data_IF_117437116912
#
_entry.id   IF_117437116912
#
_cell.length_a   1.000
_cell.length_b   1.000
_cell.length_c   1.000
_cell.angle_alpha   90.00
_cell.angle_beta   90.00
_cell.angle_gamma   90.00
#
_symmetry.space_group_name_H-M   'P 1'
#
loop_
_entity.id
_entity.type
_entity.pdbx_description
1 polymer ?
#
# COMPACT_ATOMS: atom_id res chain seq x y z
N UNK A 1 42.05 68.10 42.97
CA UNK A 1 42.33 67.71 41.60
C UNK A 1 42.86 66.63 41.77
N UNK A 2 42.38 65.15 41.28
CA UNK A 2 43.02 63.55 41.03
C UNK A 2 41.17 62.90 40.98
N UNK A 3 41.09 62.96 39.84
CA UNK A 3 40.06 62.18 38.93
C UNK A 3 40.65 60.94 39.28
N UNK A 4 40.12 59.89 39.64
CA UNK A 4 40.68 58.13 39.36
C UNK A 4 39.55 57.52 38.42
N UNK A 5 39.92 57.69 37.31
CA UNK A 5 39.74 57.06 35.76
C UNK A 5 39.56 55.71 36.13
N UNK A 6 38.62 54.89 36.31
CA UNK A 6 38.51 53.41 36.12
C UNK A 6 38.43 53.04 34.44
N UNK A 7 39.72 52.43 34.32
CA UNK A 7 39.70 52.03 33.08
C UNK A 7 38.89 50.55 32.44
N UNK A 8 37.91 50.48 31.71
CA UNK A 8 36.84 49.24 31.09
C UNK A 8 37.40 47.80 31.01
N UNK A 9 37.46 46.65 32.43
CA UNK A 9 37.76 45.45 31.86
C UNK A 9 36.94 44.82 30.75
N UNK A 10 38.33 44.64 29.90
CA UNK A 10 38.30 43.96 28.72
C UNK A 10 37.76 42.69 29.07
N UNK A 11 36.36 42.57 28.47
CA UNK A 11 35.41 41.10 28.67
C UNK A 11 36.10 40.29 27.31
N UNK A 12 36.91 39.29 27.76
CA UNK A 12 37.70 38.73 26.74
C UNK A 12 36.44 37.60 26.14
N UNK A 13 36.29 37.45 24.94
CA UNK A 13 35.24 36.41 23.85
C UNK A 13 36.23 35.47 24.36
N UNK A 14 35.54 35.08 25.00
CA UNK A 14 35.69 33.29 24.91
C UNK A 14 35.36 32.66 23.49
N UNK A 15 36.77 32.45 22.61
CA UNK A 15 36.38 31.95 21.97
C UNK A 15 35.61 30.11 21.48
N UNK A 16 34.76 30.10 21.34
CA UNK A 16 33.76 28.78 21.34
C UNK A 16 34.54 27.79 20.19
N UNK A 17 35.75 26.94 20.66
CA UNK A 17 36.34 26.42 20.10
C UNK A 17 35.02 24.99 19.93
N UNK A 18 34.60 25.28 19.02
CA UNK A 18 33.68 23.83 18.73
C UNK A 18 34.13 22.74 18.61
N UNK A 19 33.27 21.79 19.17
CA UNK A 19 33.67 20.62 19.51
C UNK A 19 33.97 19.72 18.42
N UNK A 20 34.72 19.68 17.81
CA UNK A 20 34.68 19.04 16.27
C UNK A 20 34.36 17.20 16.62
N UNK A 21 34.57 16.66 17.37
CA UNK A 21 34.29 15.58 17.51
C UNK A 21 32.55 15.61 18.25
N UNK A 22 32.15 16.21 18.80
CA UNK A 22 30.72 16.15 18.62
C UNK A 22 30.25 16.69 17.81
N UNK A 23 30.55 17.41 16.39
CA UNK A 23 29.82 17.66 15.33
C UNK A 23 30.01 16.45 14.43
N UNK A 24 31.57 15.78 14.49
CA UNK A 24 31.52 13.76 14.01
C UNK A 24 30.83 13.06 14.42
N UNK A 25 30.12 13.03 15.38
CA UNK A 25 29.25 12.07 16.38
C UNK A 25 27.78 12.96 15.65
N UNK A 26 27.38 13.92 15.48
CA UNK A 26 26.68 14.62 15.14
C UNK A 26 25.99 14.01 13.40
N UNK A 27 27.03 14.55 12.30
CA UNK A 27 26.84 14.24 11.40
C UNK A 27 26.42 12.80 11.11
N UNK A 28 27.46 11.47 11.62
CA UNK A 28 27.30 10.00 11.80
C UNK A 28 25.57 10.02 12.08
N UNK A 29 25.40 10.30 13.12
CA UNK A 29 24.06 10.38 13.51
C UNK A 29 22.81 10.60 12.15
N UNK A 30 23.29 11.61 12.05
CA UNK A 30 22.12 12.55 10.09
C UNK A 30 22.18 11.11 9.28
N UNK A 31 23.51 10.80 9.35
CA UNK A 31 23.82 9.58 8.17
C UNK A 31 23.03 8.41 8.39
N UNK A 32 23.60 8.12 9.29
CA UNK A 32 22.55 6.51 10.07
C UNK A 32 21.23 6.75 9.73
N UNK A 33 20.56 7.87 10.33
CA UNK A 33 18.85 7.46 10.11
C UNK A 33 18.24 7.84 9.12
N UNK A 34 19.34 8.87 7.36
CA UNK A 34 19.06 8.80 6.37
C UNK A 34 18.97 7.47 5.42
N UNK A 35 20.38 6.58 6.33
CA UNK A 35 20.29 5.54 5.64
C UNK A 35 19.39 4.17 5.81
N UNK A 36 18.87 4.51 7.27
CA UNK A 36 17.84 3.15 7.99
C UNK A 36 16.26 3.97 6.80
N UNK A 37 15.66 5.21 6.85
CA UNK A 37 14.78 5.84 5.90
C UNK A 37 14.87 5.17 4.98
N UNK A 38 16.23 5.24 3.94
CA UNK A 38 16.27 4.81 2.88
C UNK A 38 16.18 3.20 2.35
N UNK A 39 16.48 2.62 3.28
CA UNK A 39 16.21 1.42 3.41
C UNK A 39 14.81 0.70 3.81
N UNK A 40 14.44 1.36 4.11
CA UNK A 40 12.95 1.26 4.77
C UNK A 40 11.73 1.74 3.19
N UNK A 41 12.53 3.23 2.79
CA UNK A 41 11.78 3.72 1.46
C UNK A 41 11.64 2.77 0.47
N UNK A 42 12.95 2.07 0.29
CA UNK A 42 13.16 1.01 -1.00
C UNK A 42 12.11 -0.38 -0.92
N UNK A 43 11.75 -0.47 0.42
CA UNK A 43 10.76 -1.60 0.06
C UNK A 43 9.46 -1.28 -0.49
N UNK A 44 9.35 0.16 0.09
CA UNK A 44 7.86 0.48 -0.37
C UNK A 44 8.35 1.08 -2.03
N UNK A 45 8.95 0.57 -2.94
CA UNK A 45 8.81 0.50 -4.27
C UNK A 45 8.56 -0.65 -4.70
N UNK A 46 8.27 -1.71 -4.29
CA UNK A 46 7.77 -3.44 -4.43
C UNK A 46 6.95 -3.46 -4.01
N UNK A 47 6.61 -2.92 -2.83
CA UNK A 47 5.11 -3.65 -2.03
C UNK A 47 4.67 -2.38 -1.80
N UNK A 48 3.23 -2.47 -1.64
CA UNK A 48 2.06 -1.22 -1.29
C UNK A 48 2.30 -1.04 0.49
N UNK A 49 2.04 0.32 0.64
CA UNK A 49 1.97 0.64 1.95
C UNK A 49 0.91 0.00 2.78
N UNK A 50 1.32 -0.02 4.27
CA UNK A 50 0.16 -0.17 5.25
C UNK A 50 -1.32 0.30 4.99
N UNK A 51 -2.15 -0.33 5.19
CA UNK A 51 -3.34 -0.15 5.46
C UNK A 51 -4.10 0.39 3.65
N UNK A 52 -3.60 -0.32 3.05
CA UNK A 52 -4.02 -0.67 1.63
C UNK A 52 -5.21 -1.38 1.29
N UNK A 53 -5.93 -0.97 0.56
CA UNK A 53 -7.10 -1.91 0.12
C UNK A 53 -6.99 -1.44 -1.20
N UNK A 54 -6.82 -2.56 -1.94
CA UNK A 54 -7.21 -2.09 -3.35
C UNK A 54 -8.68 -3.32 -3.88
N UNK A 55 -9.71 -2.70 -4.20
CA UNK A 55 -10.77 -3.41 -4.42
C UNK A 55 -11.71 -4.47 -3.52
N UNK A 56 -11.22 -3.55 -2.42
CA UNK A 56 -11.87 -4.63 -1.21
C UNK A 56 -11.12 -5.82 -1.12
N UNK A 57 -9.56 -5.98 -1.30
CA UNK A 57 -8.82 -6.98 -1.06
C UNK A 57 -7.74 -5.92 -0.13
N UNK A 58 -7.12 -6.38 1.31
CA UNK A 58 -5.65 -6.21 1.86
C UNK A 58 -4.42 -6.16 1.16
N UNK A 59 -3.96 -5.09 0.57
CA UNK A 59 -2.49 -4.81 -0.29
C UNK A 59 -1.40 -4.80 0.82
N UNK A 60 -2.04 -4.71 1.71
CA UNK A 60 -0.88 -4.47 3.04
C UNK A 60 0.35 -5.00 3.11
N UNK A 61 1.46 -4.34 2.58
CA UNK A 61 2.82 -4.75 2.61
C UNK A 61 3.23 -6.08 1.64
N UNK A 62 1.98 -6.02 0.94
CA UNK A 62 2.43 -7.00 -0.42
C UNK A 62 3.13 -6.67 -1.86
N UNK A 63 3.35 -7.36 -2.52
CA UNK A 63 3.90 -6.65 -3.93
C UNK A 63 2.57 -6.94 -4.79
N UNK A 64 2.87 -6.47 -5.79
CA UNK A 64 1.61 -6.67 -6.95
C UNK A 64 1.33 -8.36 -7.15
N UNK A 65 2.19 -9.28 -6.94
CA UNK A 65 1.51 -10.30 -7.57
C UNK A 65 0.97 -11.52 -6.46
N UNK A 66 1.83 -10.94 -4.86
CA UNK A 66 0.66 -11.55 -3.73
C UNK A 66 -0.28 -10.77 -3.88
N UNK A 67 -0.46 -9.42 -4.45
CA UNK A 67 -1.77 -8.95 -4.36
C UNK A 67 -2.78 -9.99 -5.67
N UNK A 68 -2.13 -10.52 -6.65
CA UNK A 68 -2.96 -10.86 -8.27
C UNK A 68 -3.48 -12.62 -7.13
N UNK A 69 -2.58 -12.89 -6.49
CA UNK A 69 -2.94 -14.53 -6.04
C UNK A 69 -4.03 -14.19 -4.86
N UNK A 70 -4.13 -13.15 -4.23
CA UNK A 70 -5.35 -13.03 -3.23
C UNK A 70 -6.37 -12.61 -3.83
N UNK A 71 -6.33 -11.91 -5.39
CA UNK A 71 -7.38 -11.79 -6.28
C UNK A 71 -8.15 -12.60 -7.01
N UNK A 72 -7.35 -13.83 -7.48
CA UNK A 72 -7.09 -15.00 -8.07
C UNK A 72 -7.88 -16.39 -7.00
N UNK A 73 -7.39 -16.29 -5.51
CA UNK A 73 -8.15 -17.55 -4.58
C UNK A 73 -9.79 -16.55 -3.95
N UNK A 74 -9.60 -15.30 -4.28
CA UNK A 74 -11.63 -14.84 -3.98
C UNK A 74 -12.27 -15.24 -5.07
N UNK A 75 -11.37 -14.90 -6.35
CA UNK A 75 -12.76 -15.98 -7.49
C UNK A 75 -12.72 -17.14 -7.58
N UNK A 76 -11.78 -17.79 -7.57
CA UNK A 76 -11.46 -19.64 -6.60
C UNK A 76 -12.77 -19.95 -6.32
N UNK A 77 -12.61 -19.17 -5.06
CA UNK A 77 -14.36 -19.43 -3.95
C UNK A 77 -14.98 -18.14 -4.51
N UNK A 78 -15.62 -18.04 -5.37
CA UNK A 78 -16.59 -16.91 -5.69
C UNK A 78 -17.79 -17.92 -5.86
N UNK A 79 -18.38 -17.94 -5.06
CA UNK A 79 -20.03 -18.39 -5.36
C UNK A 79 -21.44 -17.28 -4.76
N UNK A 80 -22.30 -17.73 -5.68
CA UNK A 80 -23.58 -16.81 -6.16
C UNK A 80 -24.90 -17.75 -5.50
N UNK A 81 -25.62 -16.88 -4.95
CA UNK A 81 -26.44 -17.81 -4.44
C UNK A 81 -27.92 -17.52 -5.26
N UNK A 82 -28.28 -17.81 -6.43
CA UNK A 82 -30.12 -17.50 -6.55
C UNK A 82 -31.20 -18.39 -6.18
N UNK A 83 -31.90 -17.05 -5.70
CA UNK A 83 -33.06 -17.42 -5.13
C UNK A 83 -34.01 -17.50 -5.70
N UNK A 84 -34.92 -18.52 -5.52
CA UNK A 84 -35.94 -19.21 -6.01
C UNK A 84 -37.05 -18.65 -5.50
N UNK A 85 -38.60 -18.54 -6.16
CA UNK A 85 -39.57 -17.70 -5.47
C UNK A 85 -40.14 -19.34 -4.18
N UNK A 86 -40.01 -20.98 -4.94
CA UNK A 86 -40.30 -21.88 -4.29
C UNK A 86 -39.32 -22.44 -3.39
N UNK A 87 -38.42 -21.00 -2.89
CA UNK A 87 -37.17 -21.94 -1.95
C UNK A 87 -36.53 -23.27 -2.27
N UNK A 88 -36.04 -23.06 -3.77
CA UNK A 88 -35.10 -23.96 -4.18
C UNK A 88 -33.74 -23.14 -5.11
N UNK A 89 -33.28 -22.96 -3.88
CA UNK A 89 -32.32 -21.78 -3.90
C UNK A 89 -31.07 -22.31 -4.81
N UNK A 90 -30.33 -21.85 -5.53
CA UNK A 90 -29.23 -22.44 -6.54
C UNK A 90 -27.87 -22.02 -6.20
N UNK A 91 -27.08 -22.40 -6.39
CA UNK A 91 -25.67 -21.82 -6.32
C UNK A 91 -24.59 -22.33 -7.18
N UNK A 92 -24.13 -20.52 -8.00
CA UNK A 92 -23.38 -21.13 -9.15
C UNK A 92 -21.96 -20.54 -8.71
N UNK A 93 -20.71 -21.00 -9.05
CA UNK A 93 -19.45 -21.01 -8.54
C UNK A 93 -18.75 -20.31 -9.50
N UNK A 94 -18.16 -19.51 -9.42
CA UNK A 94 -17.40 -18.32 -10.64
C UNK A 94 -16.50 -19.34 -11.63
N UNK A 95 -16.51 -20.88 -10.81
CA UNK A 95 -15.17 -21.81 -12.03
C UNK A 95 -16.66 -22.51 -13.41
N UNK A 96 -17.82 -22.22 -12.54
CA UNK A 96 -19.02 -22.82 -13.70
C UNK A 96 -19.43 -22.06 -15.11
N UNK A 97 -19.38 -20.81 -14.20
CA UNK A 97 -18.98 -19.51 -15.67
C UNK A 97 -17.38 -19.07 -16.33
N UNK A 98 -16.76 -20.03 -15.99
CA UNK A 98 -15.26 -19.63 -15.96
C UNK A 98 -14.75 -18.23 -16.21
N UNK A 99 -15.62 -17.33 -14.50
CA UNK A 99 -14.97 -16.49 -13.78
C UNK A 99 -13.16 -16.52 -13.70
N UNK A 100 -13.21 -15.30 -14.67
CA UNK A 100 -10.99 -15.60 -14.51
C UNK A 100 -10.75 -14.14 -14.20
N UNK A 101 -9.58 -14.17 -13.68
CA UNK A 101 -8.97 -12.59 -13.31
C UNK A 101 -8.44 -12.05 -14.79
N UNK A 102 -8.62 -10.78 -15.42
CA UNK A 102 -7.38 -10.78 -16.46
C UNK A 102 -6.30 -10.00 -15.80
N UNK A 103 -5.08 -10.70 -16.04
CA UNK A 103 -3.70 -9.59 -15.83
C UNK A 103 -3.97 -8.31 -16.86
N UNK A 104 -3.46 -6.85 -16.07
CA UNK A 104 -3.53 -5.75 -16.78
C UNK A 104 -2.47 -5.45 -15.59
N UNK A 105 -2.46 -4.05 -16.09
CA UNK A 105 -0.85 -3.21 -15.59
C UNK A 105 -0.98 -2.63 -13.96
N UNK A 106 -2.75 -2.13 -14.08
CA UNK A 106 -3.44 -1.30 -13.13
C UNK A 106 -2.72 -2.00 -11.73
N UNK A 107 -2.26 -3.01 -11.08
CA UNK A 107 -1.40 -2.88 -9.86
C UNK A 107 0.07 -2.31 -10.02
N UNK A 108 0.60 -2.80 -11.20
CA UNK A 108 1.90 -1.74 -11.21
C UNK A 108 1.65 -0.50 -11.23
N UNK A 109 0.72 0.00 -12.15
CA UNK A 109 0.81 1.68 -12.53
C UNK A 109 0.27 1.93 -11.27
N UNK A 110 -0.46 1.58 -10.04
CA UNK A 110 -0.70 2.01 -9.11
C UNK A 110 1.15 2.37 -8.12
N UNK A 111 1.31 0.92 -7.84
CA UNK A 111 2.72 0.82 -7.19
C UNK A 111 3.96 1.52 -7.50
N UNK A 112 3.48 2.17 -9.47
CA UNK A 112 4.40 2.68 -9.53
C UNK A 112 4.47 4.75 -9.23
N UNK A 113 2.90 4.53 -9.45
CA UNK A 113 2.38 6.01 -8.74
C UNK A 113 2.72 6.38 -7.23
N UNK A 114 2.97 4.97 -6.61
CA UNK A 114 3.26 5.62 -4.62
C UNK A 114 4.40 5.68 -4.61
N UNK A 115 4.89 6.95 -4.27
CA UNK A 115 5.94 7.56 -3.73
C UNK A 115 6.43 6.94 -2.64
N UNK A 116 7.44 5.85 -3.01
CA UNK A 116 8.13 5.08 -1.63
C UNK A 116 8.81 5.69 -0.43
N UNK A 117 9.21 7.36 -0.74
CA UNK A 117 10.33 8.08 0.16
C UNK A 117 8.61 8.97 1.36
N UNK A 118 7.26 8.52 0.77
CA UNK A 118 6.28 9.43 1.27
C UNK A 118 5.98 8.24 2.95
N UNK A 119 6.82 6.90 2.98
CA UNK A 119 6.76 6.01 3.98
C UNK A 119 5.99 6.34 5.32
N UNK A 120 6.15 7.20 5.87
CA UNK A 120 6.40 7.72 7.11
C UNK A 120 5.00 8.29 7.17
N UNK A 121 4.34 9.48 6.29
CA UNK A 121 3.20 9.63 5.97
C UNK A 121 2.38 8.60 6.14
N UNK A 122 2.51 7.64 5.62
CA UNK A 122 1.89 6.78 4.91
C UNK A 122 1.63 5.67 6.02
N UNK A 123 2.06 5.38 6.83
CA UNK A 123 1.45 4.46 8.10
C UNK A 123 0.75 4.96 9.34
N UNK A 124 -0.64 5.96 8.29
CA UNK A 124 -1.73 5.32 9.28
C UNK A 124 -2.48 6.14 8.54
N UNK A 125 -3.97 5.39 8.57
CA UNK A 125 -5.11 5.52 7.92
C UNK A 125 -5.23 4.56 7.12
N UNK A 126 -6.47 4.60 6.72
CA UNK A 126 -7.00 3.62 5.50
C UNK A 126 -6.75 4.06 3.96
N UNK A 127 -6.53 3.57 3.09
CA UNK A 127 -6.34 4.09 1.87
C UNK A 127 -7.32 2.98 0.89
N UNK A 128 -8.43 3.11 0.65
CA UNK A 128 -9.16 2.52 -0.26
C UNK A 128 -8.75 3.09 -1.66
N UNK A 129 -8.62 1.78 -2.69
CA UNK A 129 -7.92 2.31 -3.79
C UNK A 129 -9.02 1.41 -4.61
N UNK A 130 -9.56 2.36 -5.85
CA UNK A 130 -10.29 1.20 -6.92
C UNK A 130 -9.33 0.84 -7.98
N UNK A 131 -9.14 0.05 -8.44
CA UNK A 131 -8.49 -0.52 -9.70
C UNK A 131 -9.94 -0.99 -10.67
N UNK A 132 -9.74 -0.82 -12.14
CA UNK A 132 -10.49 -1.38 -13.14
C UNK A 132 -10.10 -3.00 -13.27
N UNK A 133 -9.89 -3.80 -12.38
CA UNK A 133 -9.70 -5.04 -12.50
C UNK A 133 -10.75 -5.81 -13.33
N UNK A 134 -10.30 -5.78 -14.73
CA UNK A 134 -11.00 -6.57 -15.77
C UNK A 134 -10.91 -8.02 -15.48
N UNK A 135 -12.32 -8.35 -14.84
CA UNK A 135 -13.25 -9.82 -14.20
C UNK A 135 -13.37 -10.61 -15.77
N UNK A 136 -13.06 -11.43 -16.44
CA UNK A 136 -14.08 -11.90 -17.69
C UNK A 136 -14.94 -13.19 -17.00
N UNK A 137 -15.79 -13.70 -17.71
CA UNK A 137 -16.66 -14.50 -17.91
C UNK A 137 -16.10 -15.54 -19.12
N UNK A 138 -16.90 -16.99 -19.27
CA UNK A 138 -16.57 -17.23 -20.13
C UNK A 138 -18.25 -17.18 -20.62
N UNK A 139 -18.33 -16.37 -21.63
CA UNK A 139 -19.70 -16.78 -22.44
C UNK A 139 -20.51 -17.55 -22.65
N UNK A 140 -19.74 -18.95 -23.35
CA UNK A 140 -20.74 -19.98 -23.48
C UNK A 140 -20.83 -20.58 -21.98
N UNK A 141 -19.87 -20.84 -21.22
CA UNK A 141 -20.51 -21.77 -20.08
C UNK A 141 -21.09 -20.85 -19.40
N UNK A 142 -20.85 -19.48 -19.34
CA UNK A 142 -21.97 -18.70 -18.80
C UNK A 142 -23.53 -18.77 -19.06
N UNK A 143 -23.73 -19.43 -20.41
CA UNK A 143 -25.09 -18.94 -21.09
C UNK A 143 -25.29 -20.73 -20.32
N UNK A 144 -24.56 -21.93 -20.58
CA UNK A 144 -24.62 -23.11 -20.20
C UNK A 144 -25.04 -23.35 -19.18
N UNK A 145 -24.65 -22.40 -17.80
CA UNK A 145 -24.66 -22.60 -16.62
C UNK A 145 -26.05 -21.83 -16.00
N UNK A 146 -26.19 -20.91 -16.66
CA UNK A 146 -27.86 -20.11 -16.88
C UNK A 146 -28.90 -20.86 -17.69
N UNK A 147 -28.82 -21.41 -18.24
CA UNK A 147 -29.82 -22.25 -19.08
C UNK A 147 -30.63 -23.28 -18.18
N UNK A 148 -28.94 -23.91 -17.55
CA UNK A 148 -29.64 -25.22 -16.64
C UNK A 148 -29.98 -24.45 -15.09
N UNK A 149 -30.37 -24.00 -15.13
CA UNK A 149 -30.81 -23.05 -13.37
C UNK A 149 -32.53 -22.81 -13.50
N UNK A 150 -32.87 -24.15 -12.95
CA UNK A 150 -34.28 -24.17 -12.56
C UNK A 150 -34.86 -22.61 -11.64
N UNK A 151 -34.52 -22.11 -11.17
CA UNK A 151 -34.72 -20.93 -10.92
C UNK A 151 -35.43 -19.83 -11.92
N UNK A 152 -34.93 -20.07 -12.98
CA UNK A 152 -34.86 -19.46 -13.84
C UNK A 152 -36.43 -19.65 -15.07
N UNK A 153 -37.00 -21.04 -14.47
CA UNK A 153 -37.87 -21.30 -15.39
C UNK A 153 -39.32 -21.78 -14.86
N UNK A 154 -39.07 -20.48 -13.46
CA UNK A 154 -40.77 -20.52 -13.17
C UNK A 154 -41.03 -19.25 -13.58
#
# INVERSE_FOLDING_TARGET
MAENKKEPRKRGKKEKKGNKFALGVAVLGIVFIAGCYTVKANTYRTKFFPHTIINGIDASEKTVDEVRQVMSKQIDNFESTIRSRDNNDEIIKGSDVGLSFVEDSSLEDLLHQQNSMAWIANMSGEKDLKIKSSFKVDDNKFEETVSKLRALDE
#
